data_IF_228574355387
#
_entry.id   IF_228574355387
#
_cell.length_a   1.000
_cell.length_b   1.000
_cell.length_c   1.000
_cell.angle_alpha   90.00
_cell.angle_beta   90.00
_cell.angle_gamma   90.00
#
_symmetry.space_group_name_H-M   'P 1'
#
loop_
_entity.id
_entity.type
_entity.pdbx_description
1 polymer ?
#
# COMPACT_ATOMS: atom_id res chain seq x y z
N UNK A 1 -21.00 11.29 -7.11
CA UNK A 1 -19.91 11.12 -5.59
C UNK A 1 -19.59 9.81 -5.37
N UNK A 2 -18.50 9.77 -5.92
CA UNK A 2 -17.35 7.87 -5.95
C UNK A 2 -16.52 8.99 -5.15
N UNK A 3 -16.57 9.93 -4.26
CA UNK A 3 -14.99 10.12 -3.02
C UNK A 3 -14.43 9.14 -2.73
N UNK A 4 -13.61 8.52 -2.72
CA UNK A 4 -12.82 7.47 -2.53
C UNK A 4 -13.45 6.65 -1.39
N UNK A 5 -13.77 5.40 -1.20
CA UNK A 5 -14.06 4.86 0.02
C UNK A 5 -12.52 4.13 0.73
N UNK A 6 -12.36 4.95 1.56
CA UNK A 6 -11.07 4.06 2.76
C UNK A 6 -11.76 2.62 3.01
N UNK A 7 -10.83 1.57 2.73
CA UNK A 7 -10.57 0.33 3.05
C UNK A 7 -9.60 0.27 4.03
N UNK A 8 -10.33 0.02 5.17
CA UNK A 8 -9.33 0.14 6.76
C UNK A 8 -9.05 -1.88 6.91
N UNK A 9 -8.05 -2.12 7.17
CA UNK A 9 -7.56 -3.77 7.56
C UNK A 9 -6.85 -3.45 9.30
N UNK A 10 -7.87 -4.08 10.01
CA UNK A 10 -7.63 -4.51 11.34
C UNK A 10 -7.09 -5.47 12.03
N UNK A 11 -5.95 -5.56 12.90
CA UNK A 11 -6.31 -6.85 13.69
C UNK A 11 -4.65 -8.03 13.04
N UNK A 12 -3.90 -8.82 13.47
CA UNK A 12 -3.18 -9.54 12.87
C UNK A 12 -3.64 -10.29 11.78
N UNK A 13 -3.62 -9.88 10.56
CA UNK A 13 -4.17 -10.51 9.19
C UNK A 13 -3.43 -10.52 8.38
N UNK A 14 -3.07 -11.37 7.54
CA UNK A 14 -2.02 -11.83 6.50
C UNK A 14 -2.95 -11.54 4.95
N UNK A 15 -2.60 -10.72 4.13
CA UNK A 15 -3.00 -10.66 3.23
C UNK A 15 -2.15 -11.05 1.66
N UNK A 16 -2.53 -12.21 1.36
CA UNK A 16 -1.95 -13.03 0.35
C UNK A 16 -2.54 -13.53 -0.86
N UNK A 17 -2.23 -14.08 -1.61
CA UNK A 17 -3.04 -14.54 -2.99
C UNK A 17 -4.31 -14.10 -3.22
N UNK A 18 -3.85 -13.23 -3.32
CA UNK A 18 -5.09 -11.98 -3.92
C UNK A 18 -4.68 -11.97 -5.40
N UNK A 19 -6.03 -12.37 -6.24
CA UNK A 19 -5.90 -12.38 -7.78
C UNK A 19 -7.15 -11.87 -8.30
N UNK A 20 -6.52 -10.40 -9.22
CA UNK A 20 -7.44 -9.71 -9.99
C UNK A 20 -7.32 -10.27 -11.23
N UNK A 21 -8.50 -10.40 -11.55
CA UNK A 21 -8.49 -10.47 -13.41
C UNK A 21 -9.18 -9.73 -14.05
N UNK A 22 -8.14 -9.38 -15.18
CA UNK A 22 -9.38 -8.32 -16.52
C UNK A 22 -10.56 -8.55 -16.54
N UNK A 23 -11.38 -7.99 -16.61
CA UNK A 23 -12.37 -7.55 -17.64
C UNK A 23 -12.50 -8.02 -18.91
N UNK A 24 -13.13 -8.94 -18.99
CA UNK A 24 -13.59 -9.14 -20.82
C UNK A 24 -13.66 -7.75 -21.91
N UNK A 25 -13.02 -7.67 -21.96
CA UNK A 25 -13.46 -6.27 -23.57
C UNK A 25 -14.89 -6.18 -24.04
N UNK A 26 -15.88 -5.14 -23.64
CA UNK A 26 -16.88 -5.10 -24.80
C UNK A 26 -16.68 -4.88 -25.97
N UNK A 27 -18.15 -4.94 -26.93
CA UNK A 27 -18.51 -4.85 -27.96
C UNK A 27 -18.21 -3.27 -28.66
N UNK A 28 -17.86 -3.37 -29.88
CA UNK A 28 -16.95 -2.45 -30.43
C UNK A 28 -15.04 -1.83 -30.14
N UNK A 29 -14.73 -2.26 -30.25
CA UNK A 29 -12.98 -2.48 -30.02
C UNK A 29 -12.54 -2.06 -28.96
N UNK A 30 -13.25 -2.12 -27.65
CA UNK A 30 -12.74 -2.08 -26.31
C UNK A 30 -12.07 -3.48 -26.07
N UNK A 31 -10.39 -3.11 -25.84
CA UNK A 31 -10.05 -3.90 -25.17
C UNK A 31 -10.10 -4.62 -23.99
N UNK A 32 -10.04 -5.92 -24.09
CA UNK A 32 -9.44 -6.41 -22.74
C UNK A 32 -9.38 -5.53 -21.63
N UNK A 33 -9.74 -5.59 -20.30
CA UNK A 33 -9.32 -5.19 -18.80
C UNK A 33 -7.79 -5.42 -18.64
N UNK A 34 -6.73 -4.79 -18.40
CA UNK A 34 -5.25 -5.47 -18.22
C UNK A 34 -5.71 -5.72 -16.71
N UNK A 35 -5.59 -6.92 -15.85
CA UNK A 35 -5.20 -7.37 -14.57
C UNK A 35 -3.74 -7.31 -14.60
N UNK A 36 -3.21 -6.41 -13.79
CA UNK A 36 -1.57 -6.28 -13.86
C UNK A 36 -1.20 -6.96 -12.56
N UNK A 37 -2.05 -8.30 -12.21
CA UNK A 37 -1.37 -9.91 -11.84
C UNK A 37 -1.87 -10.18 -10.30
N UNK A 38 -1.03 -10.43 -9.57
CA UNK A 38 -1.63 -11.25 -7.96
C UNK A 38 -1.04 -10.18 -7.72
N UNK A 39 -2.30 -9.69 -6.36
CA UNK A 39 -1.70 -8.42 -5.99
C UNK A 39 -3.23 -7.20 -5.23
N UNK A 40 -2.99 -6.57 -4.79
CA UNK A 40 -4.13 -5.49 -4.22
C UNK A 40 -4.16 -4.17 -4.75
N UNK A 41 -4.99 -3.73 -5.47
CA UNK A 41 -5.12 -2.67 -6.68
C UNK A 41 -6.16 -1.84 -5.55
N UNK A 42 -5.43 -0.68 -6.13
CA UNK A 42 -5.88 0.68 -5.46
C UNK A 42 -6.74 1.51 -6.25
N UNK A 43 -7.94 1.62 -6.17
CA UNK A 43 -8.50 2.00 -7.44
C UNK A 43 -9.41 3.40 -6.81
N UNK A 44 -8.08 4.35 -6.56
CA UNK A 44 -8.26 5.76 -6.16
C UNK A 44 -9.04 5.77 -4.90
N UNK A 45 -8.15 4.75 -3.83
CA UNK A 45 -8.70 4.61 -2.76
C UNK A 45 -7.45 4.78 -1.99
N UNK A 46 -7.83 5.49 -0.25
CA UNK A 46 -6.34 5.64 -0.08
C UNK A 46 -6.92 3.66 1.24
N UNK A 47 -5.75 3.00 1.45
CA UNK A 47 -5.61 1.66 2.39
C UNK A 47 -5.35 2.53 3.74
N UNK A 48 -5.97 1.51 4.48
CA UNK A 48 -5.47 2.12 6.01
C UNK A 48 -5.13 0.51 6.90
N UNK A 49 -3.96 0.42 7.35
CA UNK A 49 -3.83 -0.57 7.95
C UNK A 49 -3.78 -0.17 9.30
N UNK A 50 -4.31 -0.90 10.47
CA UNK A 50 -4.17 -0.26 11.52
C UNK A 50 -4.14 -1.91 12.83
N UNK A 51 -3.02 -2.22 12.56
CA UNK A 51 -2.75 -3.44 13.45
C UNK A 51 -2.80 -2.39 14.94
N UNK A 52 -2.97 -3.67 15.74
CA UNK A 52 -3.26 -3.35 17.09
C UNK A 52 -1.56 -3.37 17.95
N UNK A 53 -1.05 -2.92 19.23
CA UNK A 53 -0.45 -2.85 19.85
C UNK A 53 -0.01 -4.44 20.13
N UNK A 54 1.35 -4.54 19.64
CA UNK A 54 2.04 -6.19 19.68
C UNK A 54 1.46 -7.15 18.26
N UNK A 55 0.36 -6.68 17.42
CA UNK A 55 0.28 -7.70 16.51
C UNK A 55 1.25 -7.26 15.26
N UNK A 56 0.76 -7.93 14.30
CA UNK A 56 1.64 -7.74 12.94
C UNK A 56 0.85 -7.99 11.93
N UNK A 57 0.70 -7.04 11.07
CA UNK A 57 -0.21 -7.24 9.93
C UNK A 57 0.76 -7.38 8.49
N UNK A 58 0.84 -8.94 8.08
CA UNK A 58 1.81 -9.18 7.07
C UNK A 58 1.48 -9.15 5.36
N UNK A 59 1.78 -8.14 4.71
CA UNK A 59 1.44 -7.98 3.40
C UNK A 59 2.36 -8.35 2.33
N UNK A 60 2.52 -9.78 1.73
CA UNK A 60 3.33 -10.38 0.62
C UNK A 60 3.10 -10.07 -0.37
N UNK A 61 1.52 -10.03 -0.99
CA UNK A 61 0.97 -9.67 -2.06
C UNK A 61 1.54 -7.83 -2.55
N UNK A 62 2.06 -7.88 -3.98
CA UNK A 62 2.10 -6.77 -4.40
C UNK A 62 1.07 -5.61 -4.28
N UNK A 63 1.34 -4.68 -4.04
CA UNK A 63 0.18 -3.81 -3.87
C UNK A 63 0.32 -2.36 -5.22
N UNK A 64 -0.63 -2.01 -6.07
CA UNK A 64 -0.52 -1.13 -7.01
C UNK A 64 -1.39 -0.59 -7.58
N UNK A 65 -1.76 0.86 -8.27
CA UNK A 65 -2.34 1.72 -8.68
C UNK A 65 -3.20 0.68 -10.12
N UNK A 66 -4.93 0.78 -9.64
CA UNK A 66 -5.53 0.79 -10.89
C UNK A 66 -5.16 1.66 -11.31
N UNK A 67 -4.53 1.20 -13.26
CA UNK A 67 -4.10 1.81 -14.51
C UNK A 67 -6.00 1.98 -14.97
N UNK A 68 -6.58 1.21 -15.15
CA UNK A 68 -7.45 1.05 -15.80
C UNK A 68 -8.51 2.07 -15.83
N UNK A 69 -8.85 3.07 -15.02
CA UNK A 69 -9.64 4.40 -14.91
C UNK A 69 -9.00 5.13 -15.01
N UNK A 70 -7.86 6.03 -14.93
CA UNK A 70 -7.04 6.98 -15.35
C UNK A 70 -6.08 7.16 -14.68
N UNK A 71 -4.94 8.07 -14.67
CA UNK A 71 -3.93 8.56 -13.47
C UNK A 71 -4.25 8.29 -12.11
N UNK A 72 -4.58 7.72 -11.23
CA UNK A 72 -5.14 7.69 -9.96
C UNK A 72 -4.13 6.88 -9.22
N UNK A 73 -3.25 7.76 -7.99
CA UNK A 73 -2.14 7.03 -7.63
C UNK A 73 -3.03 7.12 -6.18
N UNK A 74 -3.05 5.96 -6.02
CA UNK A 74 -3.72 5.49 -4.34
C UNK A 74 -2.65 5.61 -3.66
N UNK A 75 -2.84 5.67 -2.30
CA UNK A 75 -1.99 6.40 -0.86
C UNK A 75 -1.82 4.59 0.25
N UNK A 76 -1.34 4.72 0.94
CA UNK A 76 -1.50 4.29 2.04
C UNK A 76 -1.20 4.57 3.27
N UNK A 77 -2.05 4.37 4.35
CA UNK A 77 -1.61 4.69 5.80
C UNK A 77 -1.73 3.71 6.73
N UNK A 78 -0.80 4.02 7.12
CA UNK A 78 -0.20 3.04 8.55
C UNK A 78 -0.97 3.50 9.69
N UNK A 79 -1.94 3.28 10.26
CA UNK A 79 -2.87 4.15 11.96
C UNK A 79 -2.94 2.72 13.02
N UNK A 80 -2.12 2.52 13.17
CA UNK A 80 -2.44 1.22 14.11
C UNK A 80 -0.74 0.93 15.32
N UNK A 81 -1.00 0.85 16.30
CA UNK A 81 0.53 0.92 17.08
C UNK A 81 1.10 -0.64 17.20
N UNK A 82 0.61 -1.19 15.86
CA UNK A 82 1.57 -2.66 15.65
C UNK A 82 2.47 -2.43 14.60
N UNK A 83 3.10 -3.62 14.19
CA UNK A 83 4.00 -3.37 12.90
C UNK A 83 2.96 -4.50 11.89
N UNK A 84 3.16 -3.09 10.54
CA UNK A 84 2.87 -3.20 9.70
C UNK A 84 4.29 -4.32 8.70
N UNK A 85 3.73 -5.10 7.79
CA UNK A 85 5.12 -5.45 7.33
C UNK A 85 4.48 -5.89 5.72
N UNK A 86 5.36 -5.00 4.90
CA UNK A 86 5.80 -5.13 3.61
C UNK A 86 6.55 -5.71 2.95
N UNK A 87 6.47 -6.94 2.48
CA UNK A 87 7.38 -7.88 1.67
C UNK A 87 6.98 -8.15 0.50
N UNK A 88 5.79 -7.38 -0.30
CA UNK A 88 5.76 -7.49 -1.50
C UNK A 88 6.48 -6.44 -2.46
N UNK A 89 6.33 -6.58 -3.91
CA UNK A 89 7.14 -5.71 -4.25
C UNK A 89 6.17 -4.50 -5.26
N UNK A 90 5.50 -3.49 -4.52
CA UNK A 90 5.04 -2.63 -4.47
C UNK A 90 4.79 -1.42 -5.45
N UNK A 91 4.13 -1.09 -6.74
CA UNK A 91 4.53 -0.14 -7.62
C UNK A 91 3.54 1.37 -7.51
N UNK A 92 2.12 1.10 -5.87
CA UNK A 92 1.42 2.42 -6.01
C UNK A 92 2.27 3.52 -6.13
N UNK A 93 1.98 4.28 -6.21
CA UNK A 93 2.67 5.89 -6.61
C UNK A 93 1.83 7.26 -5.57
N UNK A 94 0.92 6.92 -4.95
CA UNK A 94 0.30 7.84 -4.23
C UNK A 94 1.04 8.58 -2.95
N UNK A 95 2.16 7.44 -2.05
CA UNK A 95 2.60 7.38 -1.45
C UNK A 95 2.53 6.68 -0.18
N UNK A 96 2.95 7.18 0.89
CA UNK A 96 2.40 6.35 2.22
C UNK A 96 2.95 7.19 3.56
N UNK A 97 1.91 7.14 4.55
CA UNK A 97 1.47 8.20 5.87
C UNK A 97 2.08 6.99 6.96
N UNK A 98 2.84 7.05 7.19
CA UNK A 98 3.35 6.45 8.94
C UNK A 98 2.86 7.22 9.97
N UNK A 99 1.26 7.07 10.61
CA UNK A 99 1.14 7.40 11.65
C UNK A 99 1.40 7.12 13.15
N UNK A 100 1.47 5.84 13.02
CA UNK A 100 1.89 5.25 14.33
C UNK A 100 2.77 3.92 14.18
N UNK A 101 3.00 3.21 15.49
CA UNK A 101 3.47 1.90 15.26
C UNK A 101 4.60 1.19 14.64
N UNK A 102 5.32 0.59 13.93
CA UNK A 102 6.32 0.41 13.15
C UNK A 102 5.68 -0.32 11.41
N UNK A 103 6.40 0.05 10.47
CA UNK A 103 6.40 -0.38 9.16
C UNK A 103 7.58 -0.97 8.95
N UNK A 104 7.51 -2.00 8.19
CA UNK A 104 9.04 -3.17 7.98
C UNK A 104 8.69 -3.10 6.86
N UNK A 105 9.58 -2.79 6.30
CA UNK A 105 10.05 -3.02 4.82
C UNK A 105 11.17 -4.71 4.13
N UNK A 106 10.95 -5.11 3.26
CA UNK A 106 11.21 -6.56 2.99
C UNK A 106 11.85 -6.07 1.66
N UNK A 107 11.42 -5.58 0.53
CA UNK A 107 11.89 -5.49 -0.63
C UNK A 107 12.30 -3.88 -0.81
N UNK A 108 13.26 -3.60 -1.97
CA UNK A 108 13.39 -2.13 -2.57
C UNK A 108 12.22 -1.55 -2.51
N UNK A 109 11.22 -2.14 -3.15
CA UNK A 109 10.10 -1.68 -3.58
C UNK A 109 8.92 -1.75 -2.80
N UNK A 110 9.11 -1.93 -1.73
CA UNK A 110 8.15 -2.42 -0.49
C UNK A 110 6.86 -1.27 -0.11
N UNK A 111 7.80 0.41 -0.49
CA UNK A 111 6.80 0.90 -0.35
C UNK A 111 6.78 1.72 -0.91
N UNK A 112 6.34 1.12 -2.20
CA UNK A 112 6.12 1.59 -3.99
C UNK A 112 7.06 2.74 -4.38
N UNK A 113 6.28 3.27 -5.39
CA UNK A 113 7.29 4.78 -5.78
C UNK A 113 6.88 6.42 -5.02
N UNK A 114 6.06 6.45 -4.10
CA UNK A 114 6.19 7.14 -3.85
C UNK A 114 6.70 8.01 -2.21
N UNK A 115 6.39 9.48 -2.07
CA UNK A 115 7.39 9.51 -0.44
C UNK A 115 6.49 8.93 0.62
N UNK A 116 7.17 8.36 1.56
CA UNK A 116 6.85 8.34 2.63
C UNK A 116 6.98 9.33 3.82
N UNK A 117 5.58 9.83 4.29
CA UNK A 117 5.49 10.48 5.49
C UNK A 117 5.61 9.93 6.71
N UNK A 118 6.62 9.88 8.31
CA UNK A 118 6.07 9.32 9.18
C UNK A 118 5.96 10.68 10.37
N UNK A 119 5.08 10.24 11.39
CA UNK A 119 5.01 11.38 12.32
C UNK A 119 4.98 10.60 13.49
N UNK A 120 6.28 10.15 14.21
CA UNK A 120 6.35 9.76 15.17
C UNK A 120 6.71 8.41 15.38
N UNK A 121 6.71 7.78 13.99
CA UNK A 121 6.74 5.83 13.96
C UNK A 121 7.98 5.90 13.57
N UNK A 122 8.25 4.21 13.58
CA UNK A 122 9.27 3.37 13.80
C UNK A 122 9.22 2.95 11.96
N UNK A 123 10.51 3.20 11.05
CA UNK A 123 10.14 2.58 9.63
C UNK A 123 11.86 1.61 9.64
N UNK A 124 11.32 -0.18 9.43
CA UNK A 124 12.15 -0.52 9.34
C UNK A 124 12.43 -1.51 8.24
N UNK A 125 13.77 -1.65 7.79
CA UNK A 125 13.99 -2.28 6.99
C UNK A 125 15.15 -3.65 6.65
N UNK A 126 14.65 -4.68 6.02
CA UNK A 126 15.33 -5.81 5.80
C UNK A 126 17.28 -5.51 5.71
N UNK A 127 17.55 -6.55 6.36
CA UNK A 127 19.33 -6.88 5.34
C UNK A 127 19.54 -6.60 3.96
N UNK A 128 20.19 -5.75 3.51
CA UNK A 128 20.46 -5.48 1.90
C UNK A 128 19.64 -4.85 1.54
N UNK A 129 18.01 -4.53 2.01
CA UNK A 129 16.75 -3.48 1.30
C UNK A 129 17.59 -2.38 1.54
N UNK A 130 17.12 -1.29 0.15
CA UNK A 130 17.38 -0.18 -0.40
C UNK A 130 16.02 0.52 -0.65
N UNK A 131 15.60 1.59 0.22
CA UNK A 131 14.69 2.77 0.00
C UNK A 131 14.74 3.59 -0.65
N UNK A 132 14.54 3.70 -1.83
CA UNK A 132 15.22 4.66 -2.45
C UNK A 132 13.87 6.00 -2.09
N UNK A 133 12.60 5.88 -1.75
CA UNK A 133 11.63 6.65 -1.63
C UNK A 133 12.26 7.95 -0.74
N UNK A 134 11.64 9.10 -1.34
CA UNK A 134 11.97 10.18 -0.23
C UNK A 134 11.07 9.98 1.11
N UNK A 135 11.98 10.35 2.50
CA UNK A 135 11.05 10.12 3.97
C UNK A 135 11.47 11.46 4.32
N UNK A 136 9.83 12.21 4.24
CA UNK A 136 9.61 13.51 5.11
C UNK A 136 9.21 12.76 6.47
N UNK A 137 9.55 13.15 7.35
CA UNK A 137 9.69 13.58 8.81
C UNK A 137 8.81 14.61 9.48
N UNK A 138 7.36 14.22 9.65
CA UNK A 138 6.16 14.66 9.71
C UNK A 138 6.24 15.28 11.19
N UNK A 139 7.16 16.34 11.84
CA UNK A 139 7.32 16.76 13.19
C UNK A 139 5.87 16.86 13.54
N UNK A 140 5.22 16.18 14.47
CA UNK A 140 3.81 16.89 15.23
C UNK A 140 4.59 17.70 16.54
N UNK A 141 5.06 18.70 16.37
CA UNK A 141 5.68 19.74 17.04
C UNK A 141 4.15 20.86 17.45
N UNK A 142 3.86 19.62 18.21
CA UNK A 142 2.17 20.09 19.80
C UNK A 142 2.46 20.21 20.84
#
# INVERSE_FOLDING_TARGET
>A
MQDGATVTISGASAASGGTVAGGTGGTAGAGDGTAAGAGLFLQNAGLTLSPGAGETLTISDSIADDTGNGPNAGSLTIDGDGTVALTGENSFSGGMTVAGGTLSLGSDTAAGTGTITTTGSVIDYADGVIIANPIVLGSDDT
#
